data_IF_862487850015
#
_entry.id   IF_862487850015
#
_cell.length_a   1.000
_cell.length_b   1.000
_cell.length_c   1.000
_cell.angle_alpha   90.00
_cell.angle_beta   90.00
_cell.angle_gamma   90.00
#
_symmetry.space_group_name_H-M   'P 1'
#
loop_
_entity.id
_entity.type
_entity.pdbx_description
1 polymer ?
#
# COMPACT_ATOMS: atom_id res chain seq x y z
N UNK A 1 -61.99 11.84 36.76
CA UNK A 1 -62.28 12.86 35.80
C UNK A 1 -61.03 13.53 35.46
N UNK A 2 -60.31 14.76 36.28
CA UNK A 2 -59.40 15.30 36.07
C UNK A 2 -58.07 14.54 36.64
N UNK A 3 -58.22 14.10 37.45
CA UNK A 3 -56.64 13.57 38.38
C UNK A 3 -56.84 12.26 37.43
N UNK A 4 -57.85 11.44 36.58
CA UNK A 4 -57.23 10.37 36.06
C UNK A 4 -56.48 10.33 34.21
N UNK A 5 -56.83 11.45 33.68
CA UNK A 5 -56.52 12.32 32.62
C UNK A 5 -54.79 12.49 32.99
N UNK A 6 -54.47 13.29 34.37
CA UNK A 6 -53.13 13.46 34.66
C UNK A 6 -52.32 12.33 34.84
N UNK A 7 -52.71 11.26 35.16
CA UNK A 7 -52.13 9.47 35.62
C UNK A 7 -51.95 9.00 34.15
N UNK A 8 -53.14 8.74 33.28
CA UNK A 8 -52.87 8.59 31.98
C UNK A 8 -51.69 8.95 31.31
N UNK A 9 -51.63 10.61 31.44
CA UNK A 9 -50.79 11.26 30.19
C UNK A 9 -49.36 10.81 30.75
N UNK A 10 -49.40 10.73 32.21
CA UNK A 10 -47.96 10.43 33.26
C UNK A 10 -47.31 9.04 32.30
N UNK A 11 -48.29 8.01 32.28
CA UNK A 11 -47.68 6.48 32.01
C UNK A 11 -47.54 6.63 30.63
N UNK A 12 -48.23 7.45 29.60
CA UNK A 12 -47.78 7.60 29.13
C UNK A 12 -46.44 8.11 28.48
N UNK A 13 -46.28 9.36 29.16
CA UNK A 13 -44.94 9.90 28.91
C UNK A 13 -43.63 8.88 29.42
N UNK A 14 -44.09 8.10 30.91
CA UNK A 14 -43.29 7.38 31.22
C UNK A 14 -42.88 6.03 30.27
N UNK A 15 -43.85 5.49 29.45
CA UNK A 15 -43.77 4.60 28.44
C UNK A 15 -42.87 4.73 26.89
N UNK A 16 -42.94 6.13 26.67
CA UNK A 16 -42.83 6.99 25.48
C UNK A 16 -40.86 7.43 26.01
N UNK A 17 -40.70 7.46 27.06
CA UNK A 17 -38.83 7.31 27.80
C UNK A 17 -38.81 6.05 27.67
N UNK A 18 -39.53 4.76 28.12
CA UNK A 18 -38.79 3.33 27.88
C UNK A 18 -38.87 3.07 26.45
N UNK A 19 -39.81 3.45 25.55
CA UNK A 19 -39.47 3.02 24.11
C UNK A 19 -38.25 4.13 23.69
N UNK A 20 -38.09 5.36 23.91
CA UNK A 20 -36.93 5.94 23.76
C UNK A 20 -35.31 5.82 23.94
N UNK A 21 -35.84 5.25 25.64
CA UNK A 21 -34.29 4.57 25.66
C UNK A 21 -33.87 3.21 25.11
N UNK A 22 -34.69 2.48 24.57
CA UNK A 22 -34.85 1.07 24.11
C UNK A 22 -34.56 1.21 22.41
N UNK A 23 -34.94 2.66 21.96
CA UNK A 23 -34.43 2.47 20.48
C UNK A 23 -32.97 3.23 20.25
N UNK A 24 -32.43 3.94 21.76
CA UNK A 24 -31.56 4.98 21.69
C UNK A 24 -30.41 3.63 21.58
N UNK A 25 -30.91 2.78 22.96
CA UNK A 25 -29.59 1.41 22.80
C UNK A 25 -29.76 0.78 21.42
N UNK A 26 -30.64 0.17 20.68
CA UNK A 26 -30.62 -0.46 19.59
C UNK A 26 -30.40 -0.05 18.71
N UNK A 27 -29.70 1.72 18.56
CA UNK A 27 -28.99 2.15 17.54
C UNK A 27 -27.48 2.39 17.78
N UNK A 28 -27.35 1.99 19.05
CA UNK A 28 -26.24 2.08 19.72
C UNK A 28 -25.39 0.71 19.24
N UNK A 29 -26.29 -0.28 19.39
CA UNK A 29 -26.11 -1.68 19.35
C UNK A 29 -25.46 -1.66 17.84
N UNK A 30 -26.54 -1.36 16.61
CA UNK A 30 -26.26 -1.33 15.20
C UNK A 30 -25.66 -0.60 14.65
N UNK A 31 -24.94 0.62 15.08
CA UNK A 31 -23.77 1.31 15.02
C UNK A 31 -22.35 0.39 15.00
N UNK A 32 -22.35 -0.08 16.12
CA UNK A 32 -21.52 -1.25 16.80
C UNK A 32 -21.04 -2.33 15.40
N UNK A 33 -22.46 -2.90 15.15
CA UNK A 33 -22.35 -3.65 14.32
C UNK A 33 -21.55 -3.46 12.99
N UNK A 34 -22.43 -1.89 12.45
CA UNK A 34 -22.05 -1.32 11.27
C UNK A 34 -19.78 -1.12 11.14
N UNK A 35 -19.55 -0.39 12.35
CA UNK A 35 -18.30 -0.74 12.50
C UNK A 35 -17.32 -1.69 12.48
N UNK A 36 -17.78 -2.72 13.11
CA UNK A 36 -17.14 -4.16 12.67
C UNK A 36 -17.65 -4.44 11.44
N UNK A 37 -18.45 -4.63 10.37
CA UNK A 37 -18.26 -5.14 9.67
C UNK A 37 -17.27 -3.96 8.31
N UNK A 38 -17.59 -2.82 8.95
CA UNK A 38 -16.46 -1.77 8.07
C UNK A 38 -15.15 -2.30 7.96
N UNK A 39 -14.67 -2.28 9.50
CA UNK A 39 -13.64 -3.29 10.00
C UNK A 39 -13.42 -4.76 9.37
N UNK A 40 -14.03 -5.80 9.24
CA UNK A 40 -14.06 -7.21 8.42
C UNK A 40 -13.83 -6.55 7.04
N UNK A 41 -14.60 -6.01 6.37
CA UNK A 41 -14.56 -5.60 4.85
C UNK A 41 -12.77 -4.67 4.79
N UNK A 42 -12.74 -4.13 5.61
CA UNK A 42 -10.88 -3.44 5.35
C UNK A 42 -9.91 -4.71 5.71
N UNK A 43 -10.08 -5.58 6.50
CA UNK A 43 -9.56 -7.09 6.42
C UNK A 43 -9.83 -7.43 4.91
N UNK A 44 -10.66 -8.03 4.59
CA UNK A 44 -11.00 -8.99 3.78
C UNK A 44 -10.29 -7.84 1.98
N UNK A 45 -10.44 -6.65 1.94
CA UNK A 45 -10.05 -6.15 1.29
C UNK A 45 -8.55 -6.36 1.12
N UNK A 46 -7.92 -6.04 2.05
CA UNK A 46 -6.52 -6.68 2.30
C UNK A 46 -5.74 -7.81 1.72
N UNK A 47 -6.81 -8.84 2.14
CA UNK A 47 -6.75 -10.30 1.90
C UNK A 47 -6.70 -10.16 0.50
N UNK A 48 -7.76 -9.85 0.00
CA UNK A 48 -7.84 -9.87 -1.74
C UNK A 48 -7.04 -9.34 -2.45
N UNK A 49 -6.04 -8.45 -2.15
CA UNK A 49 -4.97 -7.83 -2.61
C UNK A 49 -3.91 -8.46 -2.66
N UNK A 50 -3.30 -9.09 -1.70
CA UNK A 50 -2.59 -10.36 -1.79
C UNK A 50 -2.88 -11.76 -2.20
N UNK A 51 -4.10 -12.00 -2.58
CA UNK A 51 -4.19 -13.45 -3.20
C UNK A 51 -3.89 -12.60 -4.22
N UNK A 52 -4.46 -11.15 -5.21
CA UNK A 52 -3.91 -11.22 -6.47
C UNK A 52 -2.85 -10.95 -6.61
N UNK A 53 -2.09 -10.11 -5.62
CA UNK A 53 -0.52 -10.11 -5.79
C UNK A 53 0.15 -11.49 -6.27
N UNK A 54 -0.38 -12.56 -5.62
CA UNK A 54 0.11 -14.33 -5.62
C UNK A 54 -0.44 -14.50 -6.58
N UNK A 55 -1.68 -14.38 -7.43
CA UNK A 55 -1.89 -14.37 -8.81
C UNK A 55 -1.15 -14.04 -9.66
N UNK A 56 -0.94 -12.93 -9.56
CA UNK A 56 -0.04 -12.67 -10.88
C UNK A 56 1.50 -12.68 -10.98
N UNK A 57 1.88 -13.05 -9.62
CA UNK A 57 3.46 -13.48 -9.70
C UNK A 57 3.58 -14.88 -9.64
N UNK A 58 2.93 -15.63 -9.64
CA UNK A 58 3.08 -17.32 -8.72
C UNK A 58 2.12 -18.39 -9.85
N UNK A 59 0.95 -17.77 -10.42
CA UNK A 59 0.29 -18.50 -11.59
C UNK A 59 0.37 -17.59 -13.17
N UNK A 60 0.07 -18.79 -13.68
CA UNK A 60 -0.34 -18.71 -15.51
C UNK A 60 -1.11 -17.65 -15.48
N UNK A 61 -1.29 -17.61 -17.13
CA UNK A 61 -2.81 -17.07 -17.78
C UNK A 61 -4.16 -18.09 -17.24
N UNK A 62 -3.96 -19.84 -17.66
CA UNK A 62 -4.64 -21.11 -17.20
C UNK A 62 -4.79 -21.11 -15.52
N UNK A 63 -3.95 -20.51 -15.13
CA UNK A 63 -4.01 -20.83 -13.37
C UNK A 63 -3.49 -21.75 -12.55
N UNK A 64 -2.45 -21.88 -13.62
CA UNK A 64 -1.24 -22.94 -12.77
C UNK A 64 -0.24 -22.15 -12.46
N UNK A 65 -0.15 -23.03 -11.14
CA UNK A 65 1.24 -22.27 -10.54
C UNK A 65 2.38 -22.47 -10.68
N UNK A 66 3.24 -21.50 -11.04
CA UNK A 66 4.50 -21.67 -12.09
C UNK A 66 6.23 -21.30 -11.23
N UNK A 67 5.38 -20.74 -10.30
CA UNK A 67 6.59 -20.57 -8.96
C UNK A 67 6.54 -20.64 -7.67
N UNK A 68 7.17 -21.30 -6.77
CA UNK A 68 6.83 -21.43 -5.49
C UNK A 68 5.77 -19.75 -4.65
N UNK A 69 4.96 -20.48 -3.39
CA UNK A 69 4.24 -19.04 -2.69
C UNK A 69 4.99 -17.53 -2.75
N UNK A 70 4.83 -16.74 -2.80
CA UNK A 70 5.30 -15.45 -2.58
C UNK A 70 6.38 -15.58 -1.15
N UNK A 71 5.59 -16.19 0.25
CA UNK A 71 5.72 -16.17 1.29
C UNK A 71 7.64 -17.14 1.32
N UNK A 72 7.40 -18.26 0.88
CA UNK A 72 8.62 -19.49 0.56
C UNK A 72 9.99 -18.26 -0.34
N UNK A 73 9.38 -17.79 -1.79
CA UNK A 73 10.23 -16.99 -1.85
C UNK A 73 11.18 -15.98 -1.64
N UNK A 74 9.71 -15.20 -0.44
CA UNK A 74 10.83 -13.89 0.32
C UNK A 74 11.74 -14.98 1.09
N UNK A 75 11.11 -15.94 2.13
CA UNK A 75 12.00 -16.80 3.02
C UNK A 75 13.11 -16.81 2.23
N UNK A 76 13.45 -17.67 1.23
CA UNK A 76 14.15 -18.81 0.41
C UNK A 76 15.53 -17.29 0.38
N UNK A 77 15.08 -16.62 -0.10
CA UNK A 77 15.51 -14.68 -0.38
C UNK A 77 16.18 -14.42 1.02
N UNK A 78 15.56 -14.16 2.02
CA UNK A 78 16.08 -14.29 2.85
C UNK A 78 17.00 -14.57 4.27
N UNK A 79 16.92 -16.35 3.73
CA UNK A 79 17.94 -16.91 3.54
C UNK A 79 19.09 -17.20 2.95
N UNK A 80 18.93 -16.93 2.17
CA UNK A 80 20.73 -16.76 0.62
C UNK A 80 20.83 -15.51 1.13
N UNK A 81 20.21 -14.48 1.77
CA UNK A 81 20.73 -13.18 1.94
C UNK A 81 21.57 -13.09 3.68
N UNK A 82 21.24 -14.26 4.69
CA UNK A 82 21.86 -14.26 5.71
C UNK A 82 22.82 -15.34 5.65
N UNK A 83 22.62 -16.37 5.10
CA UNK A 83 23.80 -17.05 4.74
C UNK A 83 25.06 -16.31 3.74
N UNK A 84 25.47 -15.15 2.74
CA UNK A 84 25.87 -14.46 1.86
C UNK A 84 26.00 -13.16 2.03
N UNK A 85 26.09 -12.63 3.21
CA UNK A 85 25.86 -11.33 3.86
C UNK A 85 26.73 -10.33 2.83
N UNK A 86 28.15 -10.59 2.68
CA UNK A 86 29.29 -10.46 2.10
C UNK A 86 29.02 -10.49 0.82
N UNK A 87 28.51 -11.55 -0.16
CA UNK A 87 28.26 -11.52 -1.71
C UNK A 87 27.14 -10.29 -1.78
N UNK A 88 26.04 -10.00 -0.85
CA UNK A 88 25.22 -8.91 -1.04
C UNK A 88 26.26 -7.57 -1.15
N UNK A 89 26.94 -7.53 0.04
CA UNK A 89 27.81 -6.08 -0.23
C UNK A 89 29.12 -5.76 -1.39
N UNK A 90 29.28 -7.08 -1.86
CA UNK A 90 30.05 -7.00 -2.38
C UNK A 90 29.46 -7.06 -4.40
N UNK A 91 28.15 -7.66 -4.36
CA UNK A 91 27.10 -6.84 -5.42
C UNK A 91 26.67 -5.27 -5.51
N UNK A 92 26.52 -5.25 -4.22
CA UNK A 92 26.81 -3.75 -4.00
C UNK A 92 27.46 -2.90 -4.25
N UNK A 93 28.55 -3.11 -3.53
CA UNK A 93 29.68 -2.33 -4.19
C UNK A 93 30.12 -2.63 -5.76
N UNK A 94 30.34 -3.46 -6.34
CA UNK A 94 30.43 -3.79 -8.02
C UNK A 94 29.34 -3.08 -8.56
N UNK A 95 28.24 -2.71 -8.43
CA UNK A 95 27.02 -1.97 -8.73
C UNK A 95 27.32 -0.55 -8.79
N UNK A 96 27.94 -0.21 -7.54
CA UNK A 96 28.21 1.19 -7.46
C UNK A 96 29.25 1.94 -8.08
N UNK A 97 30.40 0.94 -8.05
CA UNK A 97 31.63 0.78 -9.00
C UNK A 97 31.36 1.33 -10.37
N UNK A 98 30.84 0.65 -10.92
CA UNK A 98 30.02 0.38 -12.24
C UNK A 98 28.73 1.41 -12.84
N UNK A 99 27.96 2.14 -11.79
CA UNK A 99 27.36 3.20 -11.76
C UNK A 99 28.65 4.39 -11.93
N UNK A 100 29.26 4.72 -11.01
CA UNK A 100 30.42 5.57 -11.12
C UNK A 100 31.02 5.46 -12.52
N UNK A 101 31.84 4.37 -12.48
CA UNK A 101 32.48 4.38 -14.19
C UNK A 101 31.06 4.64 -15.35
N UNK A 102 30.40 4.87 -15.39
CA UNK A 102 29.00 5.47 -16.55
C UNK A 102 28.67 6.65 -16.27
N UNK A 103 28.69 7.09 -15.17
CA UNK A 103 28.64 8.87 -14.83
C UNK A 103 29.72 9.33 -15.40
N UNK A 104 31.08 8.91 -14.74
CA UNK A 104 32.44 9.59 -15.12
C UNK A 104 32.18 9.33 -17.09
N UNK A 105 32.24 8.32 -17.66
CA UNK A 105 32.08 8.02 -18.74
C UNK A 105 30.84 9.21 -19.81
N UNK A 106 29.47 9.02 -19.06
CA UNK A 106 28.83 10.04 -19.72
C UNK A 106 29.65 11.90 -19.35
N UNK A 107 29.81 12.13 -18.25
CA UNK A 107 31.04 13.31 -18.43
C UNK A 107 31.51 13.69 -18.68
N UNK A 108 32.62 12.87 -19.38
CA UNK A 108 33.75 12.88 -20.23
C UNK A 108 32.94 13.32 -21.66
N UNK A 109 31.81 12.01 -22.04
CA UNK A 109 31.35 12.00 -23.45
C UNK A 109 30.29 13.86 -23.61
N UNK A 110 29.68 13.91 -22.33
CA UNK A 110 29.15 15.26 -22.85
C UNK A 110 30.12 16.30 -22.30
N UNK A 111 31.28 16.89 -21.75
CA UNK A 111 32.44 17.41 -22.14
C UNK A 111 32.74 17.34 -23.27
N UNK A 112 33.43 16.44 -24.08
CA UNK A 112 33.20 16.15 -25.35
C UNK A 112 32.47 16.70 -26.14
N UNK A 113 31.37 16.36 -26.18
CA UNK A 113 30.66 17.26 -27.14
C UNK A 113 30.30 18.82 -27.12
N UNK A 114 30.32 19.16 -25.75
CA UNK A 114 31.02 20.55 -25.39
C UNK A 114 31.81 21.21 -25.83
N UNK A 115 33.06 20.85 -25.98
CA UNK A 115 33.76 21.18 -26.86
C UNK A 115 33.99 21.03 -28.12
N UNK A 116 33.27 20.11 -28.88
CA UNK A 116 32.96 19.89 -30.17
C UNK A 116 32.15 20.98 -30.59
N UNK A 117 30.67 21.54 -29.71
CA UNK A 117 30.24 22.54 -29.87
C UNK A 117 30.26 23.63 -29.92
N UNK A 118 31.41 23.85 -29.12
CA UNK A 118 32.16 25.39 -29.45
C UNK A 118 33.28 25.44 -30.34
N UNK A 119 33.91 24.43 -30.93
CA UNK A 119 34.37 24.24 -32.07
C UNK A 119 33.80 24.61 -33.14
N UNK A 120 32.53 24.32 -33.51
CA UNK A 120 31.28 24.35 -34.60
C UNK A 120 31.42 25.37 -34.56
N UNK A 121 30.84 26.60 -33.42
CA UNK A 121 30.96 27.74 -33.20
C UNK A 121 31.37 28.63 -33.60
N UNK A 122 33.17 28.63 -33.58
CA UNK A 122 34.10 29.18 -33.33
C UNK A 122 33.79 29.82 -34.97
N UNK A 123 33.74 28.53 -36.21
CA UNK A 123 33.48 29.32 -37.30
C UNK A 123 32.64 30.52 -37.82
N UNK A 124 31.66 31.05 -37.07
CA UNK A 124 30.31 31.28 -37.12
C UNK A 124 30.65 33.22 -36.39
N UNK A 125 31.65 33.37 -35.73
CA UNK A 125 32.27 34.68 -35.04
C UNK A 125 32.74 35.11 -35.21
N UNK A 126 33.46 35.11 -36.68
CA UNK A 126 34.38 35.86 -37.56
C UNK A 126 33.48 36.38 -38.99
N UNK A 127 32.66 37.46 -38.51
CA UNK A 127 31.80 38.14 -39.37
C UNK A 127 31.19 39.35 -38.95
#
# INVERSE_FOLDING_TARGET
MMEEYETENQKKIESDFKMLASLSHLCKLKEKELEEMKRQIGLLKKEINLLNLERKWCFDDDGNRITQSCEDQALEISIKLAEFPHLTEDVVKALRKKHTDLVTNLSELNAHFDALNEEIKRPYQMI
#
